data_IF_612122064539
#
_entry.id   IF_612122064539
#
_cell.length_a   1.000
_cell.length_b   1.000
_cell.length_c   1.000
_cell.angle_alpha   90.00
_cell.angle_beta   90.00
_cell.angle_gamma   90.00
#
_symmetry.space_group_name_H-M   'P 1'
#
loop_
_entity.id
_entity.type
_entity.pdbx_description
1 polymer ?
#
# COMPACT_ATOMS: atom_id res chain seq x y z
N UNK A 1 0.12 17.33 16.51
CA UNK A 1 -1.50 16.96 17.03
C UNK A 1 -2.13 17.14 17.89
N UNK A 2 -3.51 17.16 16.80
CA UNK A 2 -4.99 17.77 17.08
C UNK A 2 -5.47 16.49 17.71
N UNK A 3 -6.29 16.63 18.75
CA UNK A 3 -7.18 15.38 19.02
C UNK A 3 -8.90 16.22 19.55
N UNK A 4 -9.54 15.47 18.57
CA UNK A 4 -10.83 15.80 18.52
C UNK A 4 -11.62 14.55 19.39
N UNK A 5 -12.82 14.63 20.35
CA UNK A 5 -14.06 13.90 20.29
C UNK A 5 -14.93 14.23 19.67
N UNK A 6 -15.74 13.54 18.78
CA UNK A 6 -16.90 13.77 18.62
C UNK A 6 -18.49 13.55 19.16
N UNK A 7 -19.14 14.47 18.78
CA UNK A 7 -20.38 14.64 19.72
C UNK A 7 -21.70 14.02 19.46
N UNK A 8 -22.38 13.84 19.75
CA UNK A 8 -23.63 13.07 19.24
C UNK A 8 -24.75 13.75 18.15
N UNK A 9 -24.48 15.46 18.22
CA UNK A 9 -24.95 16.54 17.10
C UNK A 9 -23.71 16.77 16.04
N UNK A 10 -22.87 15.64 15.70
CA UNK A 10 -21.43 15.85 15.69
C UNK A 10 -20.59 17.18 15.24
N UNK A 11 -20.73 17.75 16.44
CA UNK A 11 -20.15 18.97 16.77
C UNK A 11 -18.67 17.96 17.32
N UNK A 12 -17.08 18.93 17.38
CA UNK A 12 -16.05 18.18 17.70
C UNK A 12 -15.48 19.14 18.33
N UNK A 13 -15.22 18.40 19.85
CA UNK A 13 -14.80 19.02 21.06
C UNK A 13 -12.86 18.88 21.09
N UNK A 14 -12.30 19.77 20.95
CA UNK A 14 -10.85 19.69 21.08
C UNK A 14 -10.43 19.32 22.94
N UNK A 15 -9.52 17.96 23.24
CA UNK A 15 -9.52 17.59 23.90
C UNK A 15 -7.98 17.72 24.44
N UNK A 16 -7.68 18.49 25.34
CA UNK A 16 -6.00 18.70 25.98
C UNK A 16 -5.23 17.32 25.89
N UNK A 17 -5.88 16.65 26.21
CA UNK A 17 -4.99 15.42 26.04
C UNK A 17 -5.60 14.03 25.44
N UNK A 18 -4.87 12.90 24.86
CA UNK A 18 -5.32 11.85 24.28
C UNK A 18 -6.30 10.78 25.46
N UNK A 19 -7.71 10.81 25.52
CA UNK A 19 -8.48 9.43 26.28
C UNK A 19 -8.87 8.84 25.36
N UNK A 20 -8.69 7.57 25.36
CA UNK A 20 -9.23 6.36 24.71
C UNK A 20 -10.38 5.84 25.38
N UNK A 21 -11.82 6.29 25.65
CA UNK A 21 -12.96 5.77 26.54
C UNK A 21 -13.67 4.94 25.79
N UNK A 22 -14.23 4.28 25.80
CA UNK A 22 -14.97 2.94 25.18
C UNK A 22 -16.15 3.24 24.75
N UNK A 23 -16.77 4.78 25.17
CA UNK A 23 -18.18 5.10 25.03
C UNK A 23 -18.15 6.54 23.64
N UNK A 24 -16.71 6.65 23.50
CA UNK A 24 -16.28 8.13 22.80
C UNK A 24 -15.85 7.22 21.26
N UNK A 25 -15.82 8.39 20.51
CA UNK A 25 -15.07 8.18 18.76
C UNK A 25 -14.31 9.49 19.09
N UNK A 26 -13.02 9.24 18.80
CA UNK A 26 -11.64 10.09 18.21
C UNK A 26 -11.32 10.55 17.40
N UNK A 27 -11.25 11.38 17.06
CA UNK A 27 -10.67 12.03 15.79
C UNK A 27 -9.20 12.18 16.33
N UNK A 28 -8.20 12.09 15.68
CA UNK A 28 -6.49 12.15 16.03
C UNK A 28 -6.22 12.28 14.98
N UNK A 29 -5.51 13.96 14.47
CA UNK A 29 -4.76 14.32 13.42
C UNK A 29 -3.46 14.41 13.32
N UNK A 30 -2.86 14.03 13.25
CA UNK A 30 -1.03 13.74 13.03
C UNK A 30 -0.53 14.95 11.66
N UNK A 31 0.08 15.33 11.99
CA UNK A 31 0.01 16.75 10.87
C UNK A 31 1.99 16.25 10.64
N UNK A 32 2.48 15.37 11.15
CA UNK A 32 3.77 15.05 10.85
C UNK A 32 4.10 13.89 10.10
N UNK A 33 3.03 12.68 10.39
CA UNK A 33 2.44 11.93 9.54
C UNK A 33 1.55 11.80 8.26
N UNK A 34 1.38 13.47 8.56
CA UNK A 34 -0.33 13.54 7.53
C UNK A 34 -1.09 12.64 7.19
N UNK A 35 -1.85 12.10 8.67
CA UNK A 35 -2.53 10.98 8.66
C UNK A 35 -3.58 11.62 10.04
N UNK A 36 -4.54 11.18 9.83
CA UNK A 36 -6.13 11.38 10.49
C UNK A 36 -6.53 10.33 10.99
N UNK A 37 -6.58 10.11 12.14
CA UNK A 37 -7.11 8.79 12.85
C UNK A 37 -8.41 8.54 13.26
N UNK A 38 -9.35 8.14 13.26
CA UNK A 38 -10.47 7.83 13.35
C UNK A 38 -10.64 6.52 14.69
N UNK A 39 -10.77 7.12 15.82
CA UNK A 39 -10.69 5.47 17.16
C UNK A 39 -12.23 5.54 17.68
N UNK A 40 -12.55 4.39 17.18
CA UNK A 40 -14.08 3.87 17.93
C UNK A 40 -13.88 2.69 18.60
N UNK A 41 -14.59 3.39 19.82
CA UNK A 41 -14.74 3.09 20.98
C UNK A 41 -15.85 1.73 20.87
N UNK A 42 -15.68 0.68 21.59
CA UNK A 42 -16.28 -0.47 21.55
C UNK A 42 -17.74 -0.95 22.21
N UNK A 43 -17.79 0.24 23.07
CA UNK A 43 -19.32 0.27 23.74
C UNK A 43 -19.84 2.15 22.97
N UNK A 44 -19.31 2.54 22.28
CA UNK A 44 -20.13 3.47 21.42
C UNK A 44 -21.26 3.25 20.60
N UNK A 45 -22.02 4.11 20.78
CA UNK A 45 -23.52 3.75 19.67
C UNK A 45 -23.04 4.03 18.39
N UNK A 46 -23.61 2.92 17.78
CA UNK A 46 -23.47 2.72 16.29
C UNK A 46 -23.84 4.03 15.42
N UNK A 47 -24.75 4.90 15.76
CA UNK A 47 -24.75 6.60 15.20
C UNK A 47 -23.98 7.30 15.27
N UNK A 48 -23.36 6.99 16.29
CA UNK A 48 -22.37 8.36 16.96
C UNK A 48 -20.68 7.67 16.41
N UNK A 49 -20.40 6.46 15.27
CA UNK A 49 -19.32 5.99 14.69
C UNK A 49 -19.70 6.37 12.75
N UNK A 50 -20.72 6.72 12.56
CA UNK A 50 -21.26 7.09 11.87
C UNK A 50 -21.53 8.37 11.25
N UNK A 51 -21.44 9.27 12.66
CA UNK A 51 -21.50 10.64 12.53
C UNK A 51 -19.79 11.16 12.54
N UNK A 52 -18.82 10.19 13.38
CA UNK A 52 -17.61 10.47 13.21
C UNK A 52 -17.19 9.98 12.47
N UNK A 53 -17.37 9.55 10.81
CA UNK A 53 -16.55 9.23 9.51
C UNK A 53 -17.26 10.52 8.88
N UNK A 54 -18.41 10.80 8.90
CA UNK A 54 -18.61 12.35 8.52
C UNK A 54 -17.43 13.03 8.79
N UNK A 55 -17.53 13.50 10.36
CA UNK A 55 -16.91 14.41 10.65
C UNK A 55 -15.80 14.55 10.56
N UNK A 56 -14.87 13.26 10.21
CA UNK A 56 -13.42 13.14 9.99
C UNK A 56 -13.18 13.45 8.76
N UNK A 57 -14.14 13.07 7.69
CA UNK A 57 -14.83 13.16 5.98
C UNK A 57 -14.78 14.97 6.05
N UNK A 58 -15.11 15.87 7.08
CA UNK A 58 -15.75 16.99 6.26
C UNK A 58 -14.62 17.67 7.28
N UNK A 59 -14.31 17.08 8.29
CA UNK A 59 -12.63 17.58 8.54
C UNK A 59 -11.41 18.30 7.68
N UNK A 60 -11.12 16.68 6.72
CA UNK A 60 -10.29 16.44 6.06
C UNK A 60 -10.61 17.83 5.14
N UNK A 61 -12.09 17.71 4.51
CA UNK A 61 -11.81 18.84 3.74
C UNK A 61 -12.13 20.20 3.40
N UNK A 62 -12.04 20.53 4.56
CA UNK A 62 -12.19 22.13 5.46
C UNK A 62 -11.13 22.72 5.80
N UNK A 63 -9.76 21.84 6.28
CA UNK A 63 -8.89 22.29 6.91
C UNK A 63 -7.58 21.38 6.73
N UNK A 64 -7.70 20.38 5.86
CA UNK A 64 -6.44 19.72 6.09
C UNK A 64 -6.31 19.52 4.61
N UNK A 65 -7.28 18.92 3.59
CA UNK A 65 -7.11 18.74 2.30
C UNK A 65 -6.92 17.17 1.80
N UNK A 66 -6.96 16.86 0.57
CA UNK A 66 -6.36 15.94 0.03
C UNK A 66 -5.21 14.86 1.07
N UNK A 67 -4.00 15.72 1.05
CA UNK A 67 -3.04 15.09 1.60
C UNK A 67 -2.62 14.36 2.60
N UNK A 68 -3.80 14.94 3.34
CA UNK A 68 -4.45 13.93 5.08
C UNK A 68 -4.87 12.73 4.53
N UNK A 69 -4.42 10.88 5.29
CA UNK A 69 -4.83 10.10 4.99
C UNK A 69 -5.88 9.46 6.29
N UNK A 70 -6.67 9.17 5.56
CA UNK A 70 -8.43 9.26 7.12
C UNK A 70 -7.64 7.40 7.23
N UNK A 71 -7.14 7.25 8.27
CA UNK A 71 -7.66 6.06 9.02
C UNK A 71 -8.30 5.23 10.47
N UNK A 72 -9.06 4.34 9.95
CA UNK A 72 -10.11 3.51 11.00
C UNK A 72 -9.31 2.53 11.49
N UNK A 73 -9.39 2.77 12.95
CA UNK A 73 -9.42 1.79 14.07
C UNK A 73 -10.87 1.68 15.32
N UNK A 74 -10.72 0.42 15.12
CA UNK A 74 -11.53 -0.44 16.19
C UNK A 74 -10.88 -0.53 17.97
N UNK A 75 -11.63 -0.05 18.69
CA UNK A 75 -10.93 -0.38 20.27
C UNK A 75 -10.84 -2.02 20.19
N UNK A 76 -9.86 -2.57 20.61
CA UNK A 76 -8.98 -3.98 21.05
C UNK A 76 -8.95 -4.29 19.48
N UNK A 77 -9.19 -3.89 18.22
CA UNK A 77 -8.18 -4.21 17.07
C UNK A 77 -7.23 -2.72 16.76
N UNK A 78 -6.64 -2.23 17.56
CA UNK A 78 -6.17 -1.46 16.81
C UNK A 78 -4.67 -1.83 15.60
N UNK A 79 -4.12 -1.01 14.80
CA UNK A 79 -3.68 -1.55 13.75
C UNK A 79 -2.13 -1.20 14.35
N UNK A 80 -0.84 -1.94 14.08
CA UNK A 80 0.23 -1.87 14.31
C UNK A 80 0.79 -0.39 13.87
N UNK A 81 0.56 0.41 13.04
CA UNK A 81 0.42 1.90 12.84
C UNK A 81 0.19 2.71 13.75
N UNK A 82 -1.10 2.47 14.90
CA UNK A 82 -1.80 3.35 15.28
C UNK A 82 -0.66 2.84 16.75
N UNK A 83 -0.52 1.63 16.78
CA UNK A 83 0.43 1.57 17.86
C UNK A 83 1.42 2.49 18.07
N UNK A 84 2.40 2.54 16.73
CA UNK A 84 3.60 3.08 16.85
C UNK A 84 3.39 4.56 16.99
N UNK A 85 2.14 5.17 16.00
CA UNK A 85 1.59 6.37 16.62
C UNK A 85 1.38 6.82 17.78
N UNK A 86 1.25 6.04 18.92
CA UNK A 86 0.76 6.63 20.09
C UNK A 86 2.38 5.93 21.04
N UNK A 87 3.07 5.49 20.58
CA UNK A 87 4.71 5.11 20.88
C UNK A 87 5.06 6.73 20.81
N UNK A 88 4.70 6.80 19.66
CA UNK A 88 5.26 8.84 19.00
C UNK A 88 4.97 9.49 20.27
N UNK A 89 3.76 8.91 20.90
CA UNK A 89 2.94 10.01 21.73
C UNK A 89 3.51 10.11 23.04
N UNK A 90 3.99 8.85 23.38
CA UNK A 90 4.59 8.25 24.73
C UNK A 90 3.21 7.99 25.64
N UNK A 91 2.05 7.09 24.82
CA UNK A 91 0.97 7.09 25.15
C UNK A 91 0.13 5.72 24.84
N UNK A 92 1.35 4.63 24.71
CA UNK A 92 0.97 2.81 24.52
C UNK A 92 0.41 2.23 25.57
N UNK A 93 0.25 2.91 26.94
CA UNK A 93 -0.46 2.74 28.27
C UNK A 93 -2.21 2.77 28.00
N UNK A 94 -2.66 3.28 26.36
CA UNK A 94 -3.97 3.47 26.40
C UNK A 94 -4.39 2.06 25.41
N UNK A 95 -3.56 1.20 25.27
CA UNK A 95 -4.07 -0.18 24.74
C UNK A 95 -3.28 -1.09 25.32
N UNK A 96 -4.38 -2.18 24.86
CA UNK A 96 -4.46 -3.52 25.85
C UNK A 96 -3.04 -4.14 25.55
N UNK A 97 -2.65 -4.88 26.95
CA UNK A 97 -0.85 -5.09 26.58
C UNK A 97 -1.22 -6.73 24.93
N UNK A 98 -2.40 -7.04 24.96
CA UNK A 98 -2.46 -8.03 23.71
C UNK A 98 -1.91 -7.92 22.48
N UNK A 99 -2.84 -6.15 22.17
CA UNK A 99 -2.60 -5.57 21.14
C UNK A 99 -1.64 -4.96 20.45
N UNK A 100 -0.62 -4.71 21.76
CA UNK A 100 0.81 -4.39 21.88
C UNK A 100 1.51 -5.03 21.87
N UNK A 101 1.22 -6.44 22.12
CA UNK A 101 2.10 -7.65 21.62
C UNK A 101 1.80 -8.00 19.80
N UNK A 102 0.53 -8.22 19.69
CA UNK A 102 0.56 -8.30 17.98
C UNK A 102 1.57 -7.51 17.46
N UNK A 103 0.92 -6.20 17.93
CA UNK A 103 1.75 -4.82 16.75
C UNK A 103 3.09 -5.39 16.84
N UNK A 104 3.85 -5.28 17.94
CA UNK A 104 5.35 -5.51 18.19
C UNK A 104 5.49 -7.05 17.12
N UNK A 105 4.67 -8.12 16.92
CA UNK A 105 4.88 -9.05 16.58
C UNK A 105 4.89 -8.96 15.18
N UNK A 106 4.20 -8.01 14.23
CA UNK A 106 3.38 -7.81 13.70
C UNK A 106 4.77 -6.56 12.87
N UNK A 107 4.81 -5.69 13.71
CA UNK A 107 6.41 -4.80 13.35
C UNK A 107 8.09 -5.48 13.61
N UNK A 108 8.03 -6.67 13.83
CA UNK A 108 9.10 -7.43 14.46
C UNK A 108 9.10 -8.40 12.78
N UNK A 109 8.27 -9.24 12.45
CA UNK A 109 8.23 -9.63 11.26
C UNK A 109 8.31 -8.77 9.62
N UNK A 110 7.89 -7.40 10.05
CA UNK A 110 8.24 -6.75 8.72
C UNK A 110 9.42 -6.29 8.63
N UNK A 111 10.21 -5.75 9.86
CA UNK A 111 11.49 -5.37 10.26
C UNK A 111 12.44 -6.62 9.69
N UNK A 112 12.05 -7.86 9.57
CA UNK A 112 12.87 -8.87 9.32
C UNK A 112 12.60 -9.00 7.76
N UNK A 113 11.83 -8.89 7.22
CA UNK A 113 11.27 -8.68 5.63
C UNK A 113 12.04 -7.59 4.92
N UNK A 114 12.31 -5.93 5.68
CA UNK A 114 12.47 -5.06 5.18
C UNK A 114 14.50 -5.15 5.53
N UNK A 115 14.94 -6.02 5.96
CA UNK A 115 16.49 -6.43 6.38
C UNK A 115 17.06 -6.72 4.82
N UNK A 116 17.22 -6.34 3.62
CA UNK A 116 18.00 -6.72 2.77
C UNK A 116 19.25 -5.53 3.03
N UNK A 117 19.91 -5.73 4.10
CA UNK A 117 21.39 -5.69 4.55
C UNK A 117 21.94 -6.59 4.99
N UNK A 118 23.47 -6.45 5.16
CA UNK A 118 24.10 -7.63 5.25
C UNK A 118 24.46 -7.83 7.04
N UNK A 119 24.19 -8.85 6.84
CA UNK A 119 25.34 -9.95 8.01
C UNK A 119 25.65 -10.81 7.37
N UNK A 120 26.71 -11.35 7.30
CA UNK A 120 27.64 -12.29 7.19
C UNK A 120 27.51 -13.18 8.46
N UNK A 121 26.39 -13.73 8.55
CA UNK A 121 26.27 -15.03 9.86
C UNK A 121 26.50 -16.30 8.89
N UNK A 122 27.11 -16.97 8.78
CA UNK A 122 27.35 -18.29 8.23
C UNK A 122 26.02 -19.18 8.68
N UNK A 123 25.82 -19.92 7.67
CA UNK A 123 24.78 -20.60 7.87
C UNK A 123 24.80 -21.91 8.81
N UNK A 124 24.08 -21.69 10.38
CA UNK A 124 23.38 -22.34 11.10
C UNK A 124 22.64 -23.53 10.54
N UNK A 125 23.77 -24.68 10.68
CA UNK A 125 23.13 -25.83 10.00
C UNK A 125 21.94 -26.03 10.81
N UNK A 126 20.85 -26.04 10.64
CA UNK A 126 19.40 -27.18 10.90
C UNK A 126 19.54 -28.67 10.66
N UNK A 127 20.62 -29.10 11.24
CA UNK A 127 20.64 -30.51 11.04
C UNK A 127 19.62 -31.33 11.64
N UNK A 128 18.26 -31.39 10.62
CA UNK A 128 17.59 -32.26 10.94
C UNK A 128 18.11 -33.56 10.19
N UNK A 129 18.27 -34.55 10.73
CA UNK A 129 18.82 -35.63 11.13
C UNK A 129 17.24 -36.39 10.38
N UNK A 130 16.83 -36.70 9.09
CA UNK A 130 16.12 -37.67 8.86
C UNK A 130 16.64 -38.68 9.01
N UNK A 131 15.63 -39.67 9.80
CA UNK A 131 16.40 -40.77 9.47
C UNK A 131 15.64 -41.59 8.25
N UNK A 132 16.50 -42.48 7.61
CA UNK A 132 16.67 -43.33 6.60
C UNK A 132 14.84 -44.03 6.55
N UNK A 133 14.14 -44.04 7.35
CA UNK A 133 13.13 -44.76 7.63
C UNK A 133 11.58 -43.98 7.63
N UNK A 134 11.88 -42.68 6.95
CA UNK A 134 11.08 -41.75 6.69
C UNK A 134 10.60 -41.64 5.42
N UNK A 135 12.05 -41.59 4.71
CA UNK A 135 12.10 -41.56 2.85
C UNK A 135 11.01 -43.06 2.41
N UNK A 136 11.29 -44.05 3.44
CA UNK A 136 10.87 -45.23 2.39
C UNK A 136 8.87 -44.87 2.26
N UNK A 137 8.35 -43.79 3.36
CA UNK A 137 6.92 -43.78 3.44
C UNK A 137 6.40 -43.15 1.88
N UNK A 138 7.30 -42.63 1.71
CA UNK A 138 6.81 -41.47 0.74
C UNK A 138 6.45 -41.62 -0.72
N UNK A 139 6.80 -43.23 -1.00
CA UNK A 139 6.46 -43.59 -2.19
C UNK A 139 5.83 -44.60 -2.67
N UNK A 140 4.25 -44.80 -1.47
CA UNK A 140 3.54 -45.87 -1.62
C UNK A 140 2.42 -44.33 -1.84
N UNK A 141 1.83 -43.36 -2.16
CA UNK A 141 0.81 -42.80 -2.48
C UNK A 141 0.41 -42.28 -3.65
N UNK A 142 -1.06 -43.09 -4.48
CA UNK A 142 -0.69 -42.66 -5.74
C UNK A 142 -1.51 -41.22 -5.99
N UNK A 143 -1.25 -40.28 -6.73
CA UNK A 143 -1.26 -39.16 -7.05
C UNK A 143 -3.05 -38.73 -7.45
N UNK A 144 -3.63 -37.78 -6.25
CA UNK A 144 -5.12 -37.64 -6.83
C UNK A 144 -4.68 -36.21 -7.40
N UNK A 145 -5.06 -36.45 -8.67
CA UNK A 145 -5.43 -35.07 -9.20
C UNK A 145 -6.98 -34.24 -8.65
N UNK A 146 -6.79 -33.05 -8.30
CA UNK A 146 -7.86 -32.32 -8.12
C UNK A 146 -9.53 -32.29 -9.38
N UNK A 147 -10.25 -33.55 -8.95
CA UNK A 147 -10.85 -33.86 -10.15
C UNK A 147 -12.05 -32.66 -9.80
N UNK A 148 -12.54 -31.58 -10.50
CA UNK A 148 -14.42 -31.22 -10.62
C UNK A 148 -15.47 -31.86 -9.91
N UNK A 149 -15.95 -31.62 -9.32
CA UNK A 149 -17.71 -31.67 -9.29
C UNK A 149 -18.00 -31.72 -7.43
N UNK A 150 -18.70 -30.92 -6.93
CA UNK A 150 -20.12 -30.90 -6.58
C UNK A 150 -19.93 -31.16 -4.51
N UNK A 151 -21.11 -30.58 -3.87
CA UNK A 151 -21.93 -30.18 -4.17
C UNK A 151 -22.70 -29.03 -3.22
N UNK A 152 -23.80 -28.43 -3.45
CA UNK A 152 -24.51 -26.94 -3.03
C UNK A 152 -25.13 -27.91 -1.02
N UNK A 153 -24.80 -27.41 -0.47
CA UNK A 153 -25.58 -26.75 0.46
C UNK A 153 -25.13 -26.16 1.35
N UNK A 154 -25.50 -24.57 2.00
CA UNK A 154 -25.36 -24.11 3.46
C UNK A 154 -24.17 -23.62 4.11
N UNK A 155 -23.49 -22.33 4.08
CA UNK A 155 -23.10 -21.10 5.11
C UNK A 155 -22.65 -20.26 4.29
N UNK A 156 -23.01 -19.16 4.18
CA UNK A 156 -22.92 -17.93 4.85
C UNK A 156 -21.61 -17.16 5.02
N UNK A 157 -21.75 -15.63 5.44
CA UNK A 157 -21.20 -15.01 5.83
C UNK A 157 -19.35 -14.75 4.36
N UNK A 158 -19.18 -13.80 4.14
CA UNK A 158 -18.92 -11.94 4.47
C UNK A 158 -17.73 -11.79 4.10
N UNK A 159 -17.49 -10.36 3.67
CA UNK A 159 -16.66 -9.76 3.87
C UNK A 159 -15.53 -9.63 4.05
N UNK A 160 -14.52 -8.86 3.72
CA UNK A 160 -13.56 -8.03 2.90
C UNK A 160 -11.96 -7.40 2.76
N UNK A 161 -12.00 -6.71 1.36
CA UNK A 161 -11.43 -5.54 2.06
C UNK A 161 -9.68 -5.58 1.38
N UNK A 162 -8.92 -5.92 0.40
CA UNK A 162 -8.34 -4.87 -0.24
C UNK A 162 -8.04 -3.70 -0.11
N UNK A 163 -7.61 -2.87 0.20
CA UNK A 163 -6.67 -1.22 0.26
C UNK A 163 -5.52 -0.97 0.18
N UNK A 164 -4.97 -0.25 -0.42
CA UNK A 164 -3.36 0.06 -0.54
C UNK A 164 -2.26 0.99 0.39
N UNK A 165 -1.31 0.79 -0.29
CA UNK A 165 0.15 1.77 0.70
C UNK A 165 -0.10 2.78 -0.49
N UNK A 166 0.40 4.12 0.25
CA UNK A 166 0.95 5.45 -0.83
C UNK A 166 2.03 5.50 -0.96
N UNK A 167 2.36 5.85 -2.35
CA UNK A 167 3.47 5.92 -3.17
C UNK A 167 4.48 7.13 -2.66
N UNK A 168 5.55 6.62 -3.01
CA UNK A 168 7.29 7.90 -2.71
C UNK A 168 6.55 8.86 -3.17
N UNK A 169 6.12 9.77 -3.66
CA UNK A 169 5.54 11.17 -5.06
C UNK A 169 5.15 11.75 -3.66
N UNK A 170 4.80 11.59 -2.26
CA UNK A 170 4.15 12.51 -1.08
C UNK A 170 5.49 13.26 -0.47
N UNK A 171 6.72 12.43 -0.67
CA UNK A 171 7.87 12.71 0.27
C UNK A 171 8.94 13.74 -0.39
N UNK A 172 8.61 13.91 -1.60
CA UNK A 172 9.58 15.00 -2.52
C UNK A 172 9.37 16.25 -2.58
N UNK A 173 7.94 16.60 -2.63
CA UNK A 173 7.45 17.95 -2.46
C UNK A 173 7.17 18.78 -1.67
N UNK A 174 8.25 18.65 -0.42
CA UNK A 174 8.47 19.66 0.66
C UNK A 174 9.69 20.24 0.84
N UNK A 175 10.78 20.19 0.05
CA UNK A 175 12.04 20.52 0.06
C UNK A 175 12.47 21.74 -0.75
N UNK A 176 11.37 22.21 -1.35
CA UNK A 176 11.76 23.93 -2.03
C UNK A 176 10.36 25.03 -1.57
N UNK A 177 11.14 25.95 -0.75
CA UNK A 177 10.58 26.83 -0.55
C UNK A 177 11.09 27.80 0.75
N UNK A 178 12.11 28.65 0.35
CA UNK A 178 12.71 29.20 1.51
C UNK A 178 12.10 30.76 1.50
N UNK A 179 11.92 31.47 2.36
CA UNK A 179 12.12 33.19 2.37
C UNK A 179 11.53 33.50 3.81
N UNK A 180 12.77 34.32 4.50
CA UNK A 180 12.66 35.21 5.33
C UNK A 180 12.44 35.51 6.86
N UNK A 181 14.21 35.78 7.50
CA UNK A 181 14.55 36.21 8.32
C UNK A 181 14.50 36.50 10.01
N UNK A 182 14.69 36.25 10.64
CA UNK A 182 15.60 36.40 12.01
C UNK A 182 16.62 35.89 12.76
N UNK A 183 17.08 36.69 13.80
CA UNK A 183 18.70 37.00 13.82
C UNK A 183 18.95 35.83 15.73
N UNK A 184 20.26 35.94 15.79
CA UNK A 184 21.66 35.06 15.62
C UNK A 184 21.43 34.04 16.80
N UNK A 185 21.80 32.50 16.20
CA UNK A 185 22.53 31.48 16.57
C UNK A 185 23.63 31.82 17.62
N UNK A 186 23.41 31.32 19.16
CA UNK A 186 25.05 31.12 19.43
C UNK A 186 25.97 29.68 19.04
N UNK A 187 27.31 29.80 18.41
CA UNK A 187 27.31 28.77 17.73
C UNK A 187 28.19 27.49 18.59
N UNK A 188 27.88 26.06 17.96
CA UNK A 188 28.72 25.25 18.24
C UNK A 188 28.71 24.47 16.68
N UNK A 189 30.42 23.67 16.71
CA UNK A 189 30.57 23.51 15.66
C UNK A 189 30.32 22.20 15.14
N UNK A 190 30.20 21.73 14.08
CA UNK A 190 30.38 20.73 12.61
C UNK A 190 30.31 19.61 13.05
N UNK A 191 29.08 18.75 12.94
CA UNK A 191 29.22 17.05 12.33
C UNK A 191 27.85 17.08 11.39
N UNK A 192 27.82 17.55 10.11
CA UNK A 192 26.81 16.85 9.84
C UNK A 192 26.43 16.72 7.71
N UNK A 193 27.66 17.17 7.38
CA UNK A 193 27.65 18.12 5.70
C UNK A 193 27.84 16.12 5.23
N UNK A 194 28.23 15.10 6.08
CA UNK A 194 29.46 14.04 4.78
C UNK A 194 28.09 12.73 4.94
N UNK A 195 27.50 12.68 6.04
CA UNK A 195 26.41 11.90 6.38
C UNK A 195 24.98 11.48 5.38
N UNK A 196 24.83 13.18 5.09
CA UNK A 196 23.63 13.21 4.38
C UNK A 196 23.53 12.74 2.99
N UNK A 197 24.89 13.42 2.45
CA UNK A 197 25.59 12.88 1.42
C UNK A 197 25.47 11.26 0.43
N UNK A 198 25.85 10.83 1.38
CA UNK A 198 26.13 9.26 1.14
C UNK A 198 24.61 8.54 1.11
N UNK A 199 23.37 8.78 2.23
CA UNK A 199 22.62 8.34 2.10
C UNK A 199 21.40 8.43 1.24
N UNK A 200 21.58 9.88 0.42
CA UNK A 200 21.00 10.01 -1.20
C UNK A 200 21.79 9.83 -2.15
N UNK A 201 22.89 9.17 -2.10
CA UNK A 201 23.85 8.13 -2.90
C UNK A 201 23.06 6.81 -3.33
N UNK A 202 23.46 6.25 -1.86
CA UNK A 202 22.71 4.80 -1.64
C UNK A 202 21.16 4.50 -2.33
N UNK A 203 20.57 5.76 -2.12
CA UNK A 203 19.05 5.09 -2.77
C UNK A 203 18.88 5.78 -4.25
N UNK A 204 19.72 6.77 -4.47
CA UNK A 204 19.43 7.10 -5.88
C UNK A 204 20.01 5.24 -7.06
N UNK A 205 21.15 5.28 -6.51
CA UNK A 205 22.01 3.90 -7.02
C UNK A 205 20.70 2.32 -6.87
N UNK A 206 20.07 2.65 -5.88
CA UNK A 206 19.18 1.72 -5.91
C UNK A 206 17.97 1.46 -6.64
N UNK A 207 17.49 2.83 -6.78
CA UNK A 207 16.51 2.82 -7.95
C UNK A 207 16.57 2.83 -8.97
N UNK A 208 17.77 3.41 -9.06
CA UNK A 208 19.20 2.72 -11.06
C UNK A 208 18.78 1.75 -10.88
N UNK A 209 19.09 0.61 -10.63
CA UNK A 209 19.45 -0.87 -10.25
C UNK A 209 17.81 -1.71 -10.98
N UNK A 210 16.96 -1.09 -9.95
CA UNK A 210 15.43 -1.67 -10.01
C UNK A 210 14.97 -1.14 -11.48
N UNK A 211 15.10 0.04 -11.84
CA UNK A 211 15.02 0.01 -13.05
C UNK A 211 15.58 -0.37 -14.18
N UNK A 212 16.72 -0.89 -14.39
CA UNK A 212 17.49 -1.09 -15.39
C UNK A 212 16.63 -2.47 -15.50
N UNK A 213 16.57 -3.69 -14.08
CA UNK A 213 15.84 -4.96 -14.35
C UNK A 213 14.48 -4.85 -15.16
N UNK A 214 14.14 -3.97 -14.31
CA UNK A 214 12.88 -3.90 -14.68
C UNK A 214 12.69 -3.26 -16.48
N UNK A 215 13.17 -3.10 -17.39
CA UNK A 215 13.89 -2.84 -18.38
C UNK A 215 14.39 -3.80 -19.32
N UNK A 216 15.04 -5.04 -18.68
CA UNK A 216 15.93 -6.05 -18.83
C UNK A 216 14.57 -6.74 -18.86
N UNK A 217 13.49 -7.04 -18.41
CA UNK A 217 13.04 -8.16 -18.08
C UNK A 217 11.45 -7.66 -19.23
N UNK A 218 11.12 -6.75 -19.36
CA UNK A 218 9.84 -5.97 -20.10
C UNK A 218 10.63 -6.64 -21.61
N UNK A 219 11.57 -6.49 -21.88
CA UNK A 219 12.42 -6.77 -23.11
C UNK A 219 12.21 -8.21 -23.57
N UNK A 220 12.67 -8.66 -22.35
CA UNK A 220 12.76 -10.34 -22.37
C UNK A 220 11.13 -11.14 -22.76
N UNK A 221 10.38 -10.32 -21.96
CA UNK A 221 9.05 -10.88 -21.83
C UNK A 221 8.17 -10.60 -23.34
N UNK A 222 8.41 -9.42 -24.22
CA UNK A 222 7.80 -8.76 -25.19
C UNK A 222 6.68 -8.36 -24.80
N UNK A 223 6.01 -7.86 -25.90
CA UNK A 223 5.04 -7.63 -26.12
C UNK A 223 3.59 -8.71 -26.06
N UNK A 224 2.75 -8.82 -25.39
CA UNK A 224 1.84 -10.00 -26.03
C UNK A 224 1.10 -9.92 -27.43
N UNK A 225 1.00 -10.81 -28.77
CA UNK A 225 0.62 -10.77 -29.68
C UNK A 225 -0.23 -10.16 -29.92
N UNK A 226 -0.64 -9.08 -30.80
CA UNK A 226 -1.82 -8.49 -30.87
C UNK A 226 -2.11 -7.52 -30.42
N UNK A 227 -1.00 -7.03 -29.41
CA UNK A 227 -1.22 -6.02 -28.50
C UNK A 227 -0.07 -4.81 -29.13
N UNK A 228 0.55 -3.33 -28.64
CA UNK A 228 1.41 -2.71 -28.38
C UNK A 228 1.47 -2.28 -26.96
N UNK A 229 2.60 -1.72 -26.66
CA UNK A 229 2.59 -1.23 -25.35
C UNK A 229 2.33 0.10 -25.24
N UNK A 230 1.48 0.80 -24.72
CA UNK A 230 1.58 2.13 -24.93
C UNK A 230 1.37 2.75 -23.19
N UNK A 231 1.68 2.70 -22.47
CA UNK A 231 2.57 3.30 -21.11
C UNK A 231 2.64 1.59 -19.90
N UNK A 232 3.88 2.20 -19.38
CA UNK A 232 4.36 1.13 -18.48
C UNK A 232 4.94 2.44 -17.15
N UNK A 233 4.85 1.69 -15.94
CA UNK A 233 4.68 1.91 -15.09
C UNK A 233 5.70 0.95 -13.74
N UNK A 234 7.05 2.23 -13.23
CA UNK A 234 8.52 1.37 -12.58
C UNK A 234 8.21 2.57 -11.86
N UNK A 235 8.24 1.98 -10.47
CA UNK A 235 8.33 2.78 -9.24
C UNK A 235 7.58 3.44 -9.01
N UNK A 236 7.87 4.93 -9.69
CA UNK A 236 6.70 6.33 -9.35
C UNK A 236 6.89 7.02 -10.88
N UNK A 237 7.74 6.53 -11.43
CA UNK A 237 7.76 7.15 -13.10
C UNK A 237 6.67 6.38 -13.71
N UNK A 238 6.26 6.94 -14.62
CA UNK A 238 5.72 6.59 -16.35
C UNK A 238 6.75 6.43 -17.15
N UNK A 239 6.88 5.49 -18.44
CA UNK A 239 7.43 5.60 -19.24
C UNK A 239 6.66 4.97 -20.47
N UNK A 240 7.44 5.10 -21.69
CA UNK A 240 6.22 4.88 -23.06
C UNK A 240 7.56 3.98 -23.77
N UNK A 241 7.04 3.20 -24.95
CA UNK A 241 8.43 2.63 -26.04
C UNK A 241 8.28 3.18 -26.94
N UNK A 242 9.25 3.59 -26.86
CA UNK A 242 9.95 4.16 -28.96
C UNK A 242 9.59 3.30 -29.76
N UNK A 243 9.19 3.86 -31.05
CA UNK A 243 9.40 2.75 -32.09
C UNK A 243 10.64 1.99 -32.62
N UNK A 244 12.11 2.58 -31.41
CA UNK A 244 13.65 1.61 -31.61
C UNK A 244 13.70 0.87 -30.82
N UNK A 245 12.52 0.56 -29.69
CA UNK A 245 12.42 -0.59 -28.40
C UNK A 245 13.13 0.34 -27.20
N UNK A 246 13.32 1.47 -27.19
CA UNK A 246 14.01 2.17 -25.88
C UNK A 246 12.67 2.47 -25.23
N UNK A 247 12.84 2.66 -24.18
CA UNK A 247 11.89 3.27 -23.12
C UNK A 247 12.43 4.71 -22.44
N UNK A 248 11.23 5.66 -22.54
CA UNK A 248 11.35 7.16 -22.57
C UNK A 248 10.58 7.35 -21.45
N UNK A 249 11.23 8.56 -20.46
CA UNK A 249 10.33 8.78 -19.55
C UNK A 249 9.13 10.03 -19.90
N UNK A 250 7.82 9.19 -19.57
CA UNK A 250 7.00 10.27 -20.39
C UNK A 250 6.69 11.61 -19.32
N UNK A 251 6.75 12.84 -19.69
CA UNK A 251 6.98 14.55 -19.25
C UNK A 251 5.61 14.51 -18.34
N UNK A 252 4.58 14.12 -18.96
CA UNK A 252 3.52 14.53 -18.71
C UNK A 252 2.29 13.36 -18.55
N UNK A 253 2.50 12.38 -17.41
CA UNK A 253 1.96 11.54 -17.13
C UNK A 253 0.55 11.04 -16.67
N UNK A 254 -0.58 10.83 -17.07
CA UNK A 254 -2.02 10.95 -16.66
C UNK A 254 -2.21 11.36 -15.25
N UNK A 255 -2.89 12.33 -15.14
CA UNK A 255 -2.73 12.60 -13.34
C UNK A 255 -4.22 12.11 -13.28
N UNK A 256 -4.54 11.69 -12.03
CA UNK A 256 -6.12 11.55 -11.27
C UNK A 256 -6.54 10.06 -11.54
N UNK A 257 -7.82 10.22 -12.01
CA UNK A 257 -8.82 8.55 -12.23
C UNK A 257 -8.28 8.37 -13.79
N UNK A 258 -7.42 7.51 -14.36
CA UNK A 258 -7.01 7.03 -15.25
C UNK A 258 -8.14 5.73 -15.89
N UNK A 259 -8.70 6.08 -16.67
CA UNK A 259 -10.12 4.77 -17.42
C UNK A 259 -9.73 4.50 -18.25
N UNK A 260 -9.04 3.01 -17.97
CA UNK A 260 -7.91 2.29 -19.30
C UNK A 260 -9.34 1.61 -19.73
N UNK A 261 -10.66 2.15 -20.44
CA UNK A 261 -11.35 1.41 -20.79
C UNK A 261 -11.33 0.18 -22.45
N UNK A 262 -9.79 1.03 -23.33
CA UNK A 262 -9.35 0.47 -24.36
C UNK A 262 -7.73 -0.03 -23.84
N UNK A 263 -7.05 -0.23 -22.85
CA UNK A 263 -6.40 -0.81 -22.09
C UNK A 263 -6.52 -1.70 -21.61
N UNK A 264 -5.71 -2.72 -21.62
CA UNK A 264 -5.42 -4.53 -20.59
C UNK A 264 -4.41 -3.86 -20.29
N UNK A 265 -4.08 -3.97 -18.79
CA UNK A 265 -2.89 -3.56 -17.63
C UNK A 265 -2.84 -5.17 -17.78
N UNK A 266 -1.29 -5.20 -17.55
CA UNK A 266 -0.45 -6.83 -17.25
C UNK A 266 0.58 -6.06 -16.19
N UNK A 267 0.55 -7.12 -15.10
CA UNK A 267 1.85 -6.46 -13.87
C UNK A 267 2.80 -8.29 -14.18
N UNK A 268 3.61 -7.40 -14.22
CA UNK A 268 5.34 -8.17 -14.22
C UNK A 268 5.73 -8.13 -12.49
N UNK A 269 5.38 -9.55 -12.03
CA UNK A 269 5.98 -9.92 -10.99
C UNK A 269 7.34 -10.81 -10.87
N UNK A 270 8.18 -10.50 -10.23
CA UNK A 270 9.39 -11.44 -9.84
C UNK A 270 10.09 -11.27 -8.80
N UNK A 271 9.70 -13.03 -7.75
CA UNK A 271 9.64 -13.14 -6.49
C UNK A 271 8.87 -12.57 -5.25
N UNK A 272 7.52 -12.55 -5.52
CA UNK A 272 6.40 -11.68 -5.41
C UNK A 272 6.39 -10.19 -4.98
N UNK A 273 7.37 -9.47 -5.89
CA UNK A 273 7.63 -8.15 -5.82
C UNK A 273 7.29 -7.60 -7.31
N UNK A 274 6.74 -6.45 -7.36
CA UNK A 274 5.71 -5.54 -8.69
C UNK A 274 7.31 -5.16 -9.53
N UNK A 275 7.68 -5.52 -10.41
CA UNK A 275 8.88 -4.90 -11.33
C UNK A 275 8.42 -4.19 -11.89
N UNK A 276 6.87 -4.34 -12.79
CA UNK A 276 6.59 -3.41 -13.72
C UNK A 276 5.44 -3.34 -14.24
N UNK A 277 3.99 -2.57 -13.94
CA UNK A 277 3.18 -2.56 -14.63
C UNK A 277 2.80 -1.64 -16.24
N UNK A 278 2.74 -2.94 -17.06
CA UNK A 278 2.68 -2.26 -18.49
C UNK A 278 0.77 -2.19 -18.59
N UNK A 279 0.48 -1.14 -19.61
CA UNK A 279 -0.90 -0.62 -19.97
C UNK A 279 -0.66 -1.58 -21.97
N UNK A 280 -1.11 -2.42 -22.28
CA UNK A 280 -1.38 -2.71 -23.51
C UNK A 280 -2.40 -2.06 -24.42
N UNK A 281 -2.44 -1.86 -25.66
CA UNK A 281 -3.64 -1.45 -26.40
C UNK A 281 -3.67 -2.35 -27.26
N UNK A 282 -4.81 -2.93 -27.66
CA UNK A 282 -4.72 -3.91 -29.14
C UNK A 282 -4.60 -3.43 -30.41
N UNK A 283 -3.87 -3.96 -31.35
CA UNK A 283 -3.59 -3.50 -32.32
C UNK A 283 -4.61 -3.29 -33.33
N UNK A 284 -4.56 -2.39 -33.80
CA UNK A 284 -6.47 -2.33 -34.76
C UNK A 284 -6.16 -3.48 -35.83
N UNK A 285 -7.09 -4.53 -35.43
CA UNK A 285 -7.44 -5.62 -36.68
C UNK A 285 -6.74 -6.61 -36.37
N UNK A 286 -6.15 -7.16 -34.90
CA UNK A 286 -5.45 -7.94 -34.41
C UNK A 286 -6.55 -8.81 -34.31
N UNK A 287 -5.97 -10.33 -34.59
CA UNK A 287 -6.96 -11.69 -33.97
C UNK A 287 -6.35 -11.96 -32.93
N UNK A 288 -6.84 -11.32 -31.81
CA UNK A 288 -7.10 -11.67 -30.35
C UNK A 288 -7.16 -13.22 -30.30
N UNK A 289 -6.88 -14.29 -29.61
CA UNK A 289 -7.04 -15.86 -29.31
C UNK A 289 -8.16 -15.62 -28.80
N UNK A 290 -9.06 -16.70 -29.37
CA UNK A 290 -10.13 -17.43 -28.83
C UNK A 290 -10.83 -17.26 -27.03
N UNK A 291 -9.47 -17.20 -26.55
CA UNK A 291 -9.44 -16.85 -24.87
C UNK A 291 -9.34 -15.62 -24.76
N UNK A 292 -8.91 -14.63 -25.17
CA UNK A 292 -8.91 -13.52 -25.07
C UNK A 292 -9.79 -12.49 -25.26
N UNK A 293 -10.70 -12.73 -26.49
CA UNK A 293 -12.01 -12.18 -26.83
C UNK A 293 -13.00 -12.77 -26.15
N UNK A 294 -13.29 -13.86 -25.22
CA UNK A 294 -13.80 -14.09 -24.26
C UNK A 294 -13.61 -13.38 -23.28
N UNK A 295 -12.45 -12.85 -22.87
CA UNK A 295 -12.18 -12.41 -21.62
C UNK A 295 -12.35 -10.99 -21.35
N UNK A 296 -12.10 -10.56 -22.94
CA UNK A 296 -12.64 -8.88 -23.43
C UNK A 296 -14.05 -8.62 -22.99
N UNK A 297 -15.01 -9.85 -24.00
CA UNK A 297 -16.22 -9.52 -23.62
C UNK A 297 -16.77 -9.74 -22.53
N UNK A 298 -16.31 -10.85 -21.82
CA UNK A 298 -16.97 -11.22 -20.13
C UNK A 298 -16.43 -9.62 -19.31
N UNK A 299 -15.41 -9.32 -19.78
CA UNK A 299 -15.08 -7.87 -19.23
C UNK A 299 -16.12 -6.72 -19.58
N UNK A 300 -16.72 -6.73 -21.13
CA UNK A 300 -17.09 -5.80 -21.57
C UNK A 300 -18.63 -5.90 -20.85
N UNK A 301 -19.13 -7.26 -20.79
CA UNK A 301 -20.60 -7.58 -20.13
C UNK A 301 -20.78 -6.97 -18.42
N UNK A 302 -19.42 -6.80 -18.03
CA UNK A 302 -19.45 -7.06 -16.84
C UNK A 302 -19.61 -5.66 -16.64
N UNK A 303 -18.85 -4.53 -17.22
CA UNK A 303 -18.71 -3.04 -17.20
C UNK A 303 -20.56 -2.33 -17.50
N UNK A 304 -21.01 -2.89 -18.94
CA UNK A 304 -22.22 -2.97 -19.18
C UNK A 304 -22.99 -3.05 -18.16
N UNK A 305 -23.24 -3.76 -17.19
CA UNK A 305 -24.05 -4.36 -15.97
C UNK A 305 -23.95 -3.02 -15.11
N UNK A 306 -22.74 -2.19 -15.17
CA UNK A 306 -22.51 -1.15 -14.09
C UNK A 306 -22.88 0.00 -14.73
N UNK A 307 -22.90 0.04 -15.73
CA UNK A 307 -23.42 1.25 -16.56
C UNK A 307 -25.16 1.13 -16.25
N UNK A 308 -25.62 2.05 -14.82
CA UNK A 308 -26.44 2.49 -14.91
C UNK A 308 -27.17 3.48 -15.18
N UNK A 309 -27.82 3.65 -16.20
CA UNK A 309 -28.94 4.53 -16.81
C UNK A 309 -29.34 5.95 -15.77
N UNK A 310 -28.40 7.05 -15.82
CA UNK A 310 -29.00 7.94 -15.14
C UNK A 310 -30.02 8.54 -15.66
N UNK A 311 -31.02 8.14 -16.15
CA UNK A 311 -32.36 9.19 -16.64
C UNK A 311 -32.80 10.12 -16.09
#
# INVERSE_FOLDING_TARGET
MKVLEVNEDGSLTELPDLQLKPESVIIIVDEVDKRMWLWKGQNCQIRKKFIGSRALSDLRKKEYGFAYIPQTCDQGEETAEFVAMLQKMGKEDLVSSEVLRKAKELMERQSRINVFDEVDEEPHKLTASISDEEVARIKDRPGQVPTSQLPAKMAKMGAPGNRPTPSILSALDSLEEEGEQGPPIPKTKQVSKEVEISTKRAMQEQADDLLKKSFEILKDLGVPKGFYRDLIIIGTNVYTESYDGSFEELDEPPEGVFFSRSHVPRMICENGIVRAIEFLKPEEGAELSEEDEKIAQDIEDILSMFEIDIG
#
